data_IF_398436898138
#
_entry.id   IF_398436898138
#
_cell.length_a   1.000
_cell.length_b   1.000
_cell.length_c   1.000
_cell.angle_alpha   90.00
_cell.angle_beta   90.00
_cell.angle_gamma   90.00
#
_symmetry.space_group_name_H-M   'P 1'
#
loop_
_entity.id
_entity.type
_entity.pdbx_description
1 polymer ?
#
# COMPACT_ATOMS: atom_id res chain seq x y z
N UNK A 1 16.14 7.02 -8.91
CA UNK A 1 14.65 6.77 -9.59
C UNK A 1 14.60 6.02 -8.53
N UNK A 2 13.31 7.09 -8.64
CA UNK A 2 12.06 6.47 -7.07
C UNK A 2 11.49 5.08 -7.64
N UNK A 3 11.36 4.52 -7.27
CA UNK A 3 11.17 2.84 -7.44
C UNK A 3 9.71 3.12 -7.30
N UNK A 4 8.62 2.19 -7.50
CA UNK A 4 7.41 2.12 -7.06
C UNK A 4 7.03 2.21 -5.72
N UNK A 5 8.50 1.11 -5.52
CA UNK A 5 8.66 1.40 -3.47
C UNK A 5 8.65 2.51 -2.85
N UNK A 6 9.60 3.37 -3.43
CA UNK A 6 9.40 4.79 -2.57
C UNK A 6 8.55 5.74 -2.70
N UNK A 7 7.51 5.71 -3.65
CA UNK A 7 6.68 6.40 -3.90
C UNK A 7 5.17 5.61 -2.69
N UNK A 8 5.15 4.23 -3.06
CA UNK A 8 4.27 3.85 -2.29
C UNK A 8 4.70 3.80 -0.80
N UNK A 9 5.91 3.61 -0.50
CA UNK A 9 6.89 3.45 1.26
C UNK A 9 6.11 5.17 1.48
N UNK A 10 5.67 6.33 0.58
CA UNK A 10 5.78 7.77 0.99
C UNK A 10 3.89 7.93 1.24
N UNK A 11 3.30 7.53 0.22
CA UNK A 11 1.75 6.76 0.01
C UNK A 11 1.07 6.21 1.28
N UNK A 12 1.85 5.23 2.17
CA UNK A 12 1.36 4.43 2.95
C UNK A 12 1.66 5.57 4.39
N UNK A 13 2.85 5.75 4.10
CA UNK A 13 3.18 6.83 5.37
C UNK A 13 2.71 8.10 5.36
N UNK A 14 1.98 8.85 4.51
CA UNK A 14 1.57 9.54 4.62
C UNK A 14 -0.24 9.45 5.12
N UNK A 15 -0.72 8.38 4.43
CA UNK A 15 -2.43 8.15 4.67
C UNK A 15 -2.67 7.24 4.96
N UNK A 16 -1.57 6.03 6.13
CA UNK A 16 -2.01 5.52 6.73
C UNK A 16 -1.51 5.11 8.39
N UNK A 17 -2.19 5.50 9.52
CA UNK A 17 -1.68 5.54 10.40
C UNK A 17 -2.42 4.30 11.03
N UNK A 18 -1.90 3.88 11.78
CA UNK A 18 -1.78 3.09 12.94
C UNK A 18 -1.82 3.46 14.94
N UNK A 19 -2.73 3.62 15.51
CA UNK A 19 -3.53 4.03 16.79
C UNK A 19 -2.91 5.68 16.78
N UNK A 20 -2.66 6.31 15.38
CA UNK A 20 -2.85 7.61 15.44
C UNK A 20 -1.71 7.74 15.20
N UNK A 21 -0.17 7.22 14.93
CA UNK A 21 1.33 7.07 14.36
C UNK A 21 0.83 6.55 12.80
N UNK A 22 1.82 7.20 12.39
CA UNK A 22 2.09 6.67 10.76
C UNK A 22 2.94 5.89 10.69
N UNK A 23 2.43 4.11 9.74
CA UNK A 23 3.07 3.11 9.99
C UNK A 23 4.23 3.90 9.07
N UNK A 24 5.31 2.98 10.09
CA UNK A 24 6.59 2.47 9.86
C UNK A 24 6.68 0.93 9.00
N UNK A 25 6.67 1.31 7.71
CA UNK A 25 7.29 0.06 6.51
C UNK A 25 8.03 0.00 6.88
N UNK A 26 8.91 -1.88 7.07
CA UNK A 26 10.31 -1.98 6.86
C UNK A 26 10.48 -2.28 5.56
N UNK A 27 12.15 -2.25 5.24
CA UNK A 27 12.44 -1.49 3.92
C UNK A 27 12.68 -2.57 2.99
N UNK A 28 11.86 -4.31 3.75
CA UNK A 28 11.77 -5.15 2.54
C UNK A 28 10.06 -5.04 2.23
N UNK A 29 9.28 -4.48 2.82
CA UNK A 29 8.23 -4.03 2.62
C UNK A 29 7.03 -5.61 2.63
N UNK A 30 7.87 -6.77 3.12
CA UNK A 30 7.62 -8.13 3.62
C UNK A 30 6.35 -7.99 4.75
N UNK A 31 5.30 -6.82 4.89
CA UNK A 31 4.53 -7.19 5.72
C UNK A 31 3.10 -6.66 5.05
N UNK A 32 1.90 -7.66 6.24
CA UNK A 32 0.82 -7.22 5.48
C UNK A 32 0.16 -6.12 5.98
N UNK A 33 -0.08 -5.21 5.28
CA UNK A 33 -1.21 -3.74 5.89
C UNK A 33 -2.03 -4.42 7.32
N UNK A 34 -2.71 -5.74 6.86
CA UNK A 34 -3.63 -5.69 8.46
C UNK A 34 -2.85 -6.24 9.57
N UNK A 35 -1.88 -6.71 9.15
CA UNK A 35 -0.66 -7.32 10.65
C UNK A 35 -0.03 -5.84 11.00
N UNK A 36 0.00 -5.49 10.56
CA UNK A 36 0.81 -3.79 11.07
C UNK A 36 -0.09 -3.00 11.35
N UNK A 37 -1.74 -3.38 11.61
CA UNK A 37 -2.74 -3.07 12.30
C UNK A 37 -3.45 -1.76 11.49
N UNK A 38 -3.51 -1.72 10.50
CA UNK A 38 -4.41 -0.75 9.57
C UNK A 38 -5.73 -1.32 9.68
N UNK A 39 -6.69 -0.34 10.23
CA UNK A 39 -8.09 -0.86 9.77
C UNK A 39 -8.47 -1.00 8.19
N UNK A 40 -9.02 -2.09 8.11
CA UNK A 40 -9.60 -2.38 6.51
C UNK A 40 -10.45 -0.98 5.65
N UNK A 41 -10.53 -0.08 6.52
CA UNK A 41 -11.07 1.58 6.28
C UNK A 41 -10.34 2.45 5.45
N UNK A 42 -8.87 2.16 6.22
CA UNK A 42 -7.99 2.70 5.91
C UNK A 42 -6.83 2.16 4.42
N UNK A 43 -7.25 0.94 4.54
CA UNK A 43 -6.60 -0.28 3.34
C UNK A 43 -7.47 0.23 2.25
N UNK A 44 -9.03 0.48 2.63
CA UNK A 44 -9.79 0.63 1.22
C UNK A 44 -9.34 2.48 0.83
N UNK A 45 -9.00 3.40 1.86
CA UNK A 45 -9.16 4.36 1.48
C UNK A 45 -7.50 4.19 0.40
N UNK A 46 -6.68 4.07 1.19
CA UNK A 46 -5.70 3.50 -0.10
C UNK A 46 -5.23 3.24 -1.14
N UNK A 47 -6.17 1.81 -1.06
CA UNK A 47 -5.90 1.18 -2.63
C UNK A 47 -6.52 2.06 -3.69
N UNK A 48 -7.73 2.99 -3.44
CA UNK A 48 -8.34 3.92 -3.78
C UNK A 48 -6.93 5.33 -4.29
N UNK A 49 -6.47 5.44 -3.32
CA UNK A 49 -5.58 6.50 -4.14
C UNK A 49 -4.32 5.96 -5.03
N UNK A 50 -3.75 4.68 -4.43
CA UNK A 50 -2.72 4.29 -5.42
C UNK A 50 -3.17 4.00 -6.49
N UNK A 51 -4.76 3.59 -6.80
CA UNK A 51 -5.47 3.43 -8.18
C UNK A 51 -5.36 4.51 -9.07
N UNK A 52 -5.51 5.60 -8.49
CA UNK A 52 -5.69 6.86 -8.88
C UNK A 52 -4.06 7.64 -9.29
N UNK A 53 -3.42 7.99 -8.36
CA UNK A 53 -1.90 7.40 -8.24
C UNK A 53 -1.30 6.70 -9.54
N UNK A 54 -1.10 5.55 -9.70
CA UNK A 54 -0.43 4.66 -10.66
C UNK A 54 -1.15 4.58 -11.72
N UNK A 55 -2.44 5.08 -11.70
CA UNK A 55 -3.13 4.88 -13.12
C UNK A 55 -4.37 3.40 -13.19
N UNK A 56 -3.45 2.54 -12.25
CA UNK A 56 -4.06 1.56 -12.09
C UNK A 56 -5.49 0.77 -11.79
N UNK A 57 -6.19 -0.37 -12.39
CA UNK A 57 -7.40 -0.94 -12.04
C UNK A 57 -6.68 -1.57 -10.53
N UNK A 58 -7.02 -1.08 -8.91
CA UNK A 58 -6.76 -1.79 -8.31
C UNK A 58 -8.20 -2.02 -7.38
N UNK A 59 -8.66 -2.76 -7.14
CA UNK A 59 -9.74 -2.93 -6.18
C UNK A 59 -9.69 -3.56 -4.87
N UNK A 60 -10.69 -3.41 -4.10
CA UNK A 60 -10.78 -3.80 -3.20
C UNK A 60 -10.40 -5.07 -2.86
N UNK A 61 -10.81 -6.14 -3.82
CA UNK A 61 -10.65 -7.36 -4.14
C UNK A 61 -9.10 -7.70 -4.41
N UNK A 62 -8.04 -7.15 -4.75
CA UNK A 62 -7.01 -6.82 -5.20
C UNK A 62 -6.42 -6.84 -4.00
N UNK A 63 -7.03 -5.96 -3.10
CA UNK A 63 -6.14 -5.45 -1.21
C UNK A 63 -6.49 -6.38 -0.69
N UNK A 64 -7.50 -7.02 -0.61
CA UNK A 64 -7.77 -8.33 0.20
C UNK A 64 -7.23 -9.63 -0.35
N UNK A 65 -6.88 -9.37 -1.73
CA UNK A 65 -5.73 -10.83 -2.11
C UNK A 65 -4.08 -10.45 -2.02
N UNK A 66 -3.97 -9.45 -1.75
CA UNK A 66 -2.66 -9.05 -1.47
C UNK A 66 -2.29 -9.45 -0.27
N UNK A 67 -1.43 -10.40 -0.07
CA UNK A 67 -0.69 -10.52 1.50
C UNK A 67 0.48 -9.39 1.92
N UNK A 68 0.76 -8.92 1.32
CA UNK A 68 2.13 -8.05 1.32
C UNK A 68 2.21 -6.89 0.42
N UNK A 69 2.49 -5.66 1.42
CA UNK A 69 3.04 -4.50 0.68
C UNK A 69 3.74 -5.07 -0.79
N UNK A 70 5.06 -5.69 -0.76
CA UNK A 70 5.81 -5.54 -2.23
C UNK A 70 5.01 -6.62 -3.20
N UNK A 71 3.87 -7.52 -2.45
CA UNK A 71 3.33 -7.82 -4.00
C UNK A 71 2.38 -6.96 -4.41
N UNK A 72 1.54 -5.64 -3.85
CA UNK A 72 1.18 -4.66 -4.19
C UNK A 72 2.18 -3.27 -5.25
N UNK A 73 3.04 -3.48 -4.70
CA UNK A 73 4.21 -2.95 -5.87
C UNK A 73 4.11 -3.78 -6.96
N UNK A 74 4.78 -4.75 -6.41
CA UNK A 74 5.36 -5.94 -8.02
C UNK A 74 4.25 -5.72 -8.97
N UNK A 75 2.85 -5.67 -7.99
CA UNK A 75 1.71 -5.57 -9.06
C UNK A 75 1.62 -4.15 -9.81
N UNK A 76 1.55 -3.11 -9.47
CA UNK A 76 2.16 -1.29 -9.58
C UNK A 76 2.89 -1.56 -10.54
N UNK A 77 4.20 -1.98 -10.40
CA UNK A 77 5.30 -1.94 -11.31
C UNK A 77 5.64 -2.48 -12.45
N UNK A 78 4.51 -3.89 -12.56
CA UNK A 78 3.91 -4.78 -13.73
C UNK A 78 3.26 -4.13 -14.26
N UNK A 79 2.36 -2.94 -14.08
CA UNK A 79 1.31 -2.55 -14.69
C UNK A 79 1.49 -1.54 -15.19
N UNK A 80 2.50 -0.49 -14.35
CA UNK A 80 2.94 0.75 -15.37
C UNK A 80 4.17 0.95 -16.43
#
# INVERSE_FOLDING_TARGET
MASTEDRLRSLIAENLEVDGQPIALPDDLNISLMEAGISSVDLVAFAKLVAQEFNVKFTLEDCGNVNSVRELVNRLDAAG
#
